data_IF_308198112711
#
_entry.id   IF_308198112711
#
_cell.length_a   1.000
_cell.length_b   1.000
_cell.length_c   1.000
_cell.angle_alpha   90.00
_cell.angle_beta   90.00
_cell.angle_gamma   90.00
#
_symmetry.space_group_name_H-M   'P 1'
#
loop_
_entity.id
_entity.type
_entity.pdbx_description
1 polymer ?
#
# COMPACT_ATOMS: atom_id res chain seq x y z
N UNK A 1 -22.08 20.38 -3.29
CA UNK A 1 -21.98 19.76 -4.27
C UNK A 1 -20.61 19.27 -4.40
N UNK A 2 -20.12 18.24 -3.92
CA UNK A 2 -18.49 18.24 -3.76
C UNK A 2 -18.68 17.33 -5.59
N UNK A 3 -17.56 17.85 -5.88
CA UNK A 3 -17.36 17.09 -7.43
C UNK A 3 -16.81 15.79 -7.27
N UNK A 4 -17.39 15.30 -8.14
CA UNK A 4 -17.22 13.57 -8.42
C UNK A 4 -15.60 13.34 -8.53
N UNK A 5 -14.68 13.58 -7.79
CA UNK A 5 -13.09 12.96 -8.06
C UNK A 5 -13.69 11.27 -8.58
N UNK A 6 -12.86 11.35 -9.61
CA UNK A 6 -12.96 9.88 -10.04
C UNK A 6 -11.89 8.92 -8.58
N UNK A 7 -12.61 8.30 -7.96
CA UNK A 7 -11.93 7.19 -7.06
C UNK A 7 -10.51 6.77 -7.29
N UNK A 8 -10.61 6.65 -8.34
CA UNK A 8 -9.15 5.45 -9.31
C UNK A 8 -8.58 6.71 -10.40
N UNK A 9 -7.15 6.78 -10.46
CA UNK A 9 -6.64 7.06 -11.63
C UNK A 9 -6.48 6.01 -12.24
N UNK A 10 -6.50 5.59 -13.84
CA UNK A 10 -5.80 4.43 -14.28
C UNK A 10 -4.45 5.59 -15.57
N UNK A 11 -3.18 5.13 -15.66
CA UNK A 11 -2.45 5.75 -16.47
C UNK A 11 -1.30 4.61 -17.29
N UNK A 12 -0.28 5.14 -18.07
CA UNK A 12 0.37 4.01 -18.94
C UNK A 12 -0.42 3.67 -20.40
N UNK A 13 0.52 2.65 -20.56
CA UNK A 13 0.14 1.79 -21.71
C UNK A 13 -0.85 1.29 -22.06
N UNK A 14 -1.54 1.70 -22.60
CA UNK A 14 -3.18 1.36 -23.41
C UNK A 14 -3.24 -0.22 -23.53
N UNK A 15 -1.79 -1.17 -24.26
CA UNK A 15 -2.18 -2.42 -24.30
C UNK A 15 -0.76 -3.07 -24.63
N UNK A 16 -0.40 -4.32 -24.46
CA UNK A 16 0.68 -4.79 -24.25
C UNK A 16 1.48 -4.74 -23.10
N UNK A 17 0.35 -4.36 -22.11
CA UNK A 17 1.32 -3.75 -21.07
C UNK A 17 1.93 -4.88 -19.98
N UNK A 18 3.06 -5.17 -19.84
CA UNK A 18 3.60 -6.17 -18.74
C UNK A 18 3.00 -6.76 -17.83
N UNK A 19 2.51 -5.43 -16.88
CA UNK A 19 1.91 -5.69 -15.72
C UNK A 19 0.83 -4.72 -14.91
N UNK A 20 0.40 -4.46 -14.29
CA UNK A 20 -0.65 -3.80 -13.34
C UNK A 20 -0.08 -3.44 -11.81
N UNK A 21 0.45 -2.28 -11.91
CA UNK A 21 0.89 -1.29 -10.72
C UNK A 21 -0.01 -0.79 -9.99
N UNK A 22 -0.66 -1.32 -8.45
CA UNK A 22 -1.74 -0.40 -8.04
C UNK A 22 -0.90 0.46 -7.03
N UNK A 23 -0.92 1.50 -7.12
CA UNK A 23 -0.44 2.63 -6.35
C UNK A 23 -1.86 2.93 -5.09
N UNK A 24 -1.26 2.03 -4.12
CA UNK A 24 -2.11 2.77 -2.56
C UNK A 24 -1.75 3.63 -2.09
N UNK A 25 -1.81 4.99 -2.35
CA UNK A 25 -1.29 6.16 -1.28
C UNK A 25 -1.52 6.03 0.32
N UNK A 26 -0.94 6.60 1.00
CA UNK A 26 -1.16 7.00 2.44
C UNK A 26 -2.19 7.80 2.87
N UNK A 27 -2.86 7.75 4.26
CA UNK A 27 -3.98 8.20 4.68
C UNK A 27 -3.71 9.96 4.86
N UNK A 28 -4.33 10.45 4.08
CA UNK A 28 -4.58 11.67 3.79
C UNK A 28 -3.86 12.42 2.70
N UNK A 29 -3.34 11.18 2.13
CA UNK A 29 -1.99 11.81 0.63
C UNK A 29 -3.36 12.40 -0.50
N UNK A 30 -2.36 13.16 -0.88
CA UNK A 30 -3.05 14.09 -2.38
C UNK A 30 -2.71 12.87 -3.81
N UNK A 31 -3.41 12.50 -4.39
CA UNK A 31 -3.49 11.56 -5.37
C UNK A 31 -2.38 11.88 -6.59
N UNK A 32 -1.93 13.20 -6.82
CA UNK A 32 -0.90 13.89 -7.14
C UNK A 32 0.62 13.47 -6.91
N UNK A 33 0.47 13.17 -5.63
CA UNK A 33 2.06 12.98 -5.13
C UNK A 33 2.13 11.70 -5.03
N UNK A 34 1.29 10.37 -5.05
CA UNK A 34 1.37 9.26 -5.69
C UNK A 34 1.72 8.72 -6.97
N UNK A 35 0.84 9.59 -7.84
CA UNK A 35 0.88 9.66 -9.04
C UNK A 35 2.58 9.93 -9.52
N UNK A 36 3.79 11.10 -8.49
CA UNK A 36 4.61 10.75 -9.06
C UNK A 36 5.54 9.17 -9.47
N UNK A 37 5.09 8.76 -8.98
CA UNK A 37 5.56 7.00 -9.24
C UNK A 37 5.15 6.06 -10.13
N UNK A 38 4.38 6.96 -10.93
CA UNK A 38 3.62 6.09 -12.15
C UNK A 38 4.83 6.22 -13.02
N UNK A 39 5.71 7.46 -13.34
CA UNK A 39 6.59 7.20 -14.07
C UNK A 39 7.53 6.33 -14.51
N UNK A 40 7.75 5.70 -12.99
CA UNK A 40 8.73 4.59 -13.08
C UNK A 40 8.33 2.97 -13.11
N UNK A 41 7.11 3.05 -13.24
CA UNK A 41 6.33 1.66 -13.77
C UNK A 41 5.93 1.78 -14.74
N UNK A 42 5.51 2.87 -15.59
CA UNK A 42 5.84 2.96 -16.88
C UNK A 42 6.66 2.60 -17.81
N UNK A 43 8.01 2.96 -17.21
CA UNK A 43 9.62 2.51 -17.82
C UNK A 43 9.71 1.31 -17.22
N UNK A 44 8.80 -0.16 -16.92
CA UNK A 44 9.21 -1.42 -16.63
C UNK A 44 8.21 -1.88 -17.01
N UNK A 45 7.18 -1.55 -18.08
CA UNK A 45 6.09 -1.46 -18.95
C UNK A 45 4.84 -1.96 -18.29
N UNK A 46 4.70 -1.48 -17.32
CA UNK A 46 3.09 -1.64 -16.61
C UNK A 46 2.19 0.19 -16.65
N UNK A 47 1.42 -0.68 -16.39
CA UNK A 47 0.37 0.42 -15.98
C UNK A 47 0.12 0.97 -14.74
N UNK A 48 -0.61 1.56 -14.36
CA UNK A 48 -0.69 1.83 -13.23
C UNK A 48 -2.41 2.47 -12.46
N UNK A 49 -2.57 1.67 -11.24
CA UNK A 49 -3.81 2.32 -10.99
C UNK A 49 -3.62 3.01 -10.00
N UNK A 50 -3.65 3.88 -9.50
CA UNK A 50 -3.93 4.93 -7.82
C UNK A 50 -5.23 5.64 -7.39
N UNK A 51 -4.86 5.20 -6.28
CA UNK A 51 -5.92 5.14 -5.37
C UNK A 51 -5.27 5.64 -3.45
N UNK A 52 -5.97 6.76 -2.88
CA UNK A 52 -5.49 7.34 -1.76
C UNK A 52 -6.53 6.63 -0.98
N UNK A 53 -6.03 7.28 0.53
CA UNK A 53 -6.92 6.23 1.77
C UNK A 53 -7.32 7.73 2.33
N UNK A 54 -8.49 7.84 3.00
CA UNK A 54 -8.90 8.81 3.64
C UNK A 54 -8.28 7.91 5.44
N UNK A 55 -8.10 8.91 6.80
CA UNK A 55 -8.03 8.53 7.62
C UNK A 55 -9.09 7.62 8.05
N UNK A 56 -10.31 8.00 7.92
CA UNK A 56 -11.59 6.99 8.30
C UNK A 56 -11.07 5.33 7.84
N UNK A 57 -10.48 5.24 6.55
CA UNK A 57 -9.91 4.07 5.41
C UNK A 57 -8.96 3.39 6.66
N UNK A 58 -8.04 4.51 6.91
CA UNK A 58 -6.65 3.53 7.76
C UNK A 58 -7.13 2.88 9.18
N UNK A 59 -8.12 3.91 9.99
CA UNK A 59 -8.45 3.64 11.12
C UNK A 59 -9.71 2.60 11.48
N UNK A 60 -10.65 2.83 10.14
CA UNK A 60 -11.81 2.37 10.47
C UNK A 60 -12.30 1.00 9.63
N UNK A 61 -11.43 0.45 8.97
CA UNK A 61 -10.86 0.01 7.61
C UNK A 61 -12.35 -0.66 7.06
N UNK A 62 -13.41 -1.41 8.05
CA UNK A 62 -14.46 -3.00 8.07
C UNK A 62 -15.63 -2.32 7.22
N UNK A 63 -16.28 -0.79 7.76
CA UNK A 63 -17.44 -0.36 7.68
C UNK A 63 -17.94 0.97 7.12
N UNK A 64 -17.23 1.63 6.20
CA UNK A 64 -17.42 2.66 5.42
C UNK A 64 -17.98 2.81 3.98
N UNK A 65 -18.77 3.03 3.70
CA UNK A 65 -19.53 2.91 2.50
C UNK A 65 -18.09 3.90 0.54
N UNK A 66 -17.27 4.65 1.42
CA UNK A 66 -16.17 5.57 0.74
C UNK A 66 -14.67 4.70 0.65
N UNK A 67 -14.35 3.38 1.50
CA UNK A 67 -13.70 2.36 1.49
C UNK A 67 -14.09 1.28 0.70
N UNK A 68 -15.67 0.61 1.15
CA UNK A 68 -15.76 -0.26 -0.29
C UNK A 68 -15.95 0.41 -1.39
N UNK A 69 -16.08 1.96 -1.78
CA UNK A 69 -16.24 2.12 -3.05
C UNK A 69 -14.95 2.53 -3.89
N UNK A 70 -13.93 2.68 -2.83
CA UNK A 70 -12.48 2.85 -3.92
C UNK A 70 -12.10 1.29 -3.77
N UNK A 71 -12.14 0.20 -2.70
CA UNK A 71 -11.51 -1.56 -2.49
C UNK A 71 -11.98 -1.79 -4.40
N UNK A 72 -14.23 -1.79 -4.20
CA UNK A 72 -14.27 -1.99 -5.48
C UNK A 72 -14.19 -1.62 -6.71
N UNK A 73 -13.74 -0.20 -6.84
CA UNK A 73 -13.29 0.31 -7.93
C UNK A 73 -11.78 -0.25 -8.43
N UNK A 74 -11.14 -0.87 -7.44
CA UNK A 74 -9.83 -1.18 -7.57
C UNK A 74 -9.95 -2.82 -7.97
N UNK A 75 -10.54 -3.30 -7.38
CA UNK A 75 -10.78 -4.73 -7.63
C UNK A 75 -11.48 -4.82 -9.51
N UNK A 76 -12.26 -3.95 -9.84
CA UNK A 76 -13.32 -3.49 -11.24
C UNK A 76 -11.56 -3.56 -12.07
N UNK A 77 -10.74 -2.79 -11.62
CA UNK A 77 -9.40 -2.46 -12.62
C UNK A 77 -9.11 -3.39 -13.13
N UNK A 78 -8.46 -4.12 -11.15
CA UNK A 78 -7.73 -5.58 -11.85
C UNK A 78 -8.42 -6.83 -12.76
N UNK A 79 -10.02 -6.74 -12.97
CA UNK A 79 -10.52 -7.38 -13.60
C UNK A 79 -10.92 -7.17 -15.24
N UNK A 80 -11.18 -5.62 -15.45
CA UNK A 80 -10.60 -5.51 -16.05
C UNK A 80 -9.53 -5.90 -16.86
N UNK A 81 -8.45 -5.48 -16.16
CA UNK A 81 -6.92 -5.88 -16.91
C UNK A 81 -7.02 -7.08 -16.72
N UNK A 82 -7.16 -7.92 -16.08
CA UNK A 82 -6.68 -9.67 -16.23
C UNK A 82 -7.61 -9.94 -17.73
N UNK A 83 -9.11 -9.59 -17.58
CA UNK A 83 -9.69 -9.80 -18.66
C UNK A 83 -9.43 -9.63 -20.25
N UNK A 84 -8.32 -8.65 -20.09
CA UNK A 84 -7.29 -7.59 -21.76
C UNK A 84 -6.46 -8.49 -21.24
N UNK A 85 -5.14 -8.73 -20.65
CA UNK A 85 -4.23 -9.31 -20.79
C UNK A 85 -4.58 -10.88 -19.42
N UNK A 86 -4.75 -11.47 -20.15
CA UNK A 86 -4.84 -13.11 -19.09
C UNK A 86 -3.57 -13.19 -18.14
N UNK A 87 -2.64 -13.39 -18.59
CA UNK A 87 -1.39 -13.61 -17.93
C UNK A 87 -0.36 -12.61 -17.55
N UNK A 88 -0.97 -11.23 -17.36
CA UNK A 88 -0.36 -10.06 -16.83
C UNK A 88 -0.37 -10.12 -15.58
N UNK A 89 0.73 -9.43 -14.77
CA UNK A 89 1.27 -9.84 -13.21
C UNK A 89 0.52 -8.62 -13.13
N UNK A 90 0.04 -8.44 -11.29
CA UNK A 90 -0.70 -7.17 -10.64
C UNK A 90 -0.01 -7.45 -9.55
N UNK A 91 0.68 -6.23 -9.35
CA UNK A 91 1.74 -5.55 -7.97
C UNK A 91 1.01 -4.54 -7.23
N UNK A 92 0.72 -4.35 -6.05
CA UNK A 92 0.17 -3.55 -4.93
C UNK A 92 1.83 -2.82 -4.93
N UNK A 93 1.97 -1.55 -4.90
CA UNK A 93 2.45 -0.76 -4.34
C UNK A 93 2.45 -0.22 -2.99
N UNK A 94 2.27 -0.16 -2.34
CA UNK A 94 1.66 0.31 -1.01
C UNK A 94 2.19 1.27 -0.29
N UNK A 95 1.90 2.60 0.15
CA UNK A 95 2.46 3.61 0.72
C UNK A 95 1.88 3.72 2.12
N UNK A 96 2.54 3.46 3.12
CA UNK A 96 2.07 3.79 4.91
C UNK A 96 1.13 2.56 4.93
N UNK A 97 0.30 3.09 6.22
CA UNK A 97 -0.91 2.14 6.55
C UNK A 97 -1.85 2.47 5.58
N UNK A 98 -2.20 3.61 5.19
CA UNK A 98 -3.21 4.01 4.45
C UNK A 98 -3.30 3.07 3.35
N UNK A 99 -2.07 2.70 2.51
CA UNK A 99 -2.26 1.87 1.52
C UNK A 99 -2.40 0.47 1.85
N UNK A 100 -1.64 -0.24 3.23
CA UNK A 100 -2.12 -1.40 3.80
C UNK A 100 -3.51 -1.77 4.20
N UNK A 101 -4.09 -0.64 4.51
CA UNK A 101 -5.72 -0.96 4.74
C UNK A 101 -6.53 -1.24 3.44
N UNK A 102 -5.90 -0.91 2.18
CA UNK A 102 -6.56 -0.81 1.16
C UNK A 102 -6.57 -2.38 0.56
N UNK A 103 -5.10 -2.34 0.44
CA UNK A 103 -4.49 -4.41 0.41
C UNK A 103 -5.09 -5.11 1.17
N UNK A 104 -5.30 -5.20 2.59
CA UNK A 104 -6.24 -5.75 3.46
C UNK A 104 -7.59 -6.35 2.97
N UNK A 105 -8.57 -4.72 2.74
CA UNK A 105 -9.75 -5.13 2.12
C UNK A 105 -9.70 -5.94 0.90
N UNK A 106 -8.79 -5.18 -0.40
CA UNK A 106 -8.90 -6.48 -1.02
C UNK A 106 -8.72 -7.69 -0.96
N UNK A 107 -7.46 -8.18 -0.17
CA UNK A 107 -7.41 -9.30 0.16
C UNK A 107 -8.53 -10.21 0.80
N UNK A 108 -9.43 -9.52 1.88
CA UNK A 108 -10.44 -10.25 2.00
C UNK A 108 -12.11 -10.00 1.66
N UNK A 109 -11.84 -9.33 0.27
CA UNK A 109 -13.31 -9.59 -0.02
C UNK A 109 -13.52 -10.59 -1.20
N UNK A 110 -11.86 -10.91 -1.57
CA UNK A 110 -11.31 -11.64 -3.00
C UNK A 110 -10.03 -13.00 -2.45
N UNK A 111 -10.72 -13.69 -1.98
CA UNK A 111 -9.65 -15.11 -1.67
C UNK A 111 -9.51 -15.19 -3.05
N UNK A 112 -9.64 -15.19 -3.91
CA UNK A 112 -8.91 -15.89 -5.53
C UNK A 112 -8.38 -14.43 -5.93
N UNK A 113 -7.96 -13.17 -5.64
CA UNK A 113 -6.84 -12.62 -6.01
C UNK A 113 -5.73 -12.66 -5.81
N UNK A 114 -5.05 -13.37 -6.45
CA UNK A 114 -3.68 -13.96 -6.34
C UNK A 114 -2.55 -12.37 -7.17
N UNK A 115 -1.96 -11.52 -5.85
CA UNK A 115 -1.21 -10.81 -6.38
C UNK A 115 0.50 -11.37 -6.91
N UNK A 116 1.20 -10.92 -8.05
CA UNK A 116 2.31 -11.40 -8.09
C UNK A 116 3.63 -10.99 -6.93
N UNK A 117 3.39 -9.96 -6.93
CA UNK A 117 4.80 -9.34 -5.75
C UNK A 117 3.81 -8.24 -5.04
N UNK A 118 4.52 -7.90 -3.44
CA UNK A 118 3.86 -6.46 -3.39
C UNK A 118 4.83 -5.78 -2.79
N UNK A 119 4.87 -4.36 -2.98
CA UNK A 119 5.82 -3.52 -2.54
C UNK A 119 5.35 -2.93 -1.22
N UNK A 120 5.88 -2.32 -0.20
CA UNK A 120 5.94 -1.64 1.00
C UNK A 120 6.48 -0.53 1.04
N UNK A 121 6.08 0.62 1.02
CA UNK A 121 6.84 2.24 1.14
C UNK A 121 6.50 2.35 2.71
N UNK A 122 7.28 2.28 3.72
CA UNK A 122 7.51 3.04 4.99
C UNK A 122 5.77 2.39 5.63
N UNK A 123 6.00 1.01 5.35
CA UNK A 123 5.01 -0.08 5.58
C UNK A 123 5.52 -1.14 5.69
N UNK A 124 4.66 -2.17 6.62
CA UNK A 124 3.17 -1.99 7.78
C UNK A 124 3.66 -1.32 8.59
N UNK A 125 3.06 -0.83 9.30
CA UNK A 125 3.10 -0.67 10.83
C UNK A 125 1.93 -1.02 11.87
N UNK A 126 2.26 -2.23 12.59
CA UNK A 126 1.34 -2.83 13.56
C UNK A 126 1.21 -2.46 14.74
N UNK A 127 1.54 -0.58 15.26
CA UNK A 127 1.74 -0.84 16.61
C UNK A 127 0.74 0.52 16.68
N UNK A 128 0.69 1.06 15.14
CA UNK A 128 0.04 2.54 15.03
C UNK A 128 -1.09 2.59 15.72
N UNK A 129 -1.12 3.37 16.62
CA UNK A 129 -2.37 3.76 18.02
C UNK A 129 -3.13 5.19 17.48
N UNK A 130 -4.45 4.59 17.68
CA UNK A 130 -5.56 5.52 16.52
C UNK A 130 -5.19 6.98 17.31
N UNK A 131 -4.81 7.57 18.71
CA UNK A 131 -3.67 8.74 19.05
C UNK A 131 -3.22 9.51 18.10
N UNK A 132 -2.40 9.02 17.15
CA UNK A 132 -1.35 9.44 16.63
C UNK A 132 -2.36 9.84 14.88
N UNK A 133 -3.99 9.87 14.76
CA UNK A 133 -4.39 10.05 13.82
C UNK A 133 -3.98 11.75 13.90
N UNK A 134 -4.48 12.57 14.39
CA UNK A 134 -4.16 13.96 14.64
C UNK A 134 -2.96 14.06 14.09
N UNK A 135 -1.91 13.69 14.03
CA UNK A 135 -0.86 14.53 13.93
C UNK A 135 -0.55 13.60 12.63
N UNK A 136 -1.14 12.22 11.82
CA UNK A 136 -0.82 12.16 10.35
C UNK A 136 -1.73 13.06 9.82
N UNK A 137 -2.70 13.75 10.36
CA UNK A 137 -3.45 14.44 9.67
C UNK A 137 -2.41 15.75 9.36
N UNK A 138 -1.80 16.40 9.90
CA UNK A 138 -0.49 17.25 10.22
C UNK A 138 -0.06 17.09 9.47
N UNK A 139 0.50 16.06 8.76
CA UNK A 139 1.71 15.38 7.83
C UNK A 139 1.26 15.42 6.54
N UNK A 140 -0.55 15.58 6.20
CA UNK A 140 -0.68 14.94 5.10
C UNK A 140 -0.60 16.34 4.10
N UNK A 141 -0.34 17.52 4.56
CA UNK A 141 0.15 18.43 3.65
C UNK A 141 -1.09 19.43 3.16
N UNK A 142 -1.92 19.13 3.83
CA UNK A 142 -3.64 20.08 3.49
C UNK A 142 -3.26 21.67 3.99
N UNK A 143 -3.91 22.58 3.58
CA UNK A 143 -3.84 23.79 3.95
C UNK A 143 -3.66 23.58 5.45
N UNK A 144 -3.36 24.69 6.16
CA UNK A 144 -3.27 24.76 7.69
C UNK A 144 -4.93 25.21 8.39
N UNK A 145 -5.69 25.73 7.60
CA UNK A 145 -6.65 25.57 8.86
C UNK A 145 -7.78 24.44 8.01
N UNK A 146 -7.89 23.84 7.01
CA UNK A 146 -8.65 22.45 6.67
C UNK A 146 -7.10 21.45 7.42
N UNK A 147 -6.27 21.22 7.61
CA UNK A 147 -5.92 20.15 8.61
C UNK A 147 -6.45 20.81 10.12
N UNK A 148 -5.94 22.04 10.36
CA UNK A 148 -6.69 21.97 12.04
C UNK A 148 -8.20 21.67 12.07
N UNK A 149 -9.28 22.00 11.14
CA UNK A 149 -10.33 21.56 11.07
C UNK A 149 -10.49 20.10 11.35
N UNK A 150 -9.85 18.88 10.55
CA UNK A 150 -9.71 17.65 10.24
C UNK A 150 -9.12 17.28 11.93
N UNK A 151 -7.68 18.01 12.55
CA UNK A 151 -7.05 17.83 13.83
C UNK A 151 -8.28 17.54 14.46
N UNK A 152 -9.44 18.59 14.88
CA UNK A 152 -10.80 19.09 15.70
C UNK A 152 -11.16 18.48 15.45
N UNK A 153 -11.88 18.05 14.57
CA UNK A 153 -12.86 17.05 14.05
C UNK A 153 -12.40 15.32 14.40
N UNK A 154 -11.48 15.08 14.45
CA UNK A 154 -11.21 13.78 14.49
C UNK A 154 -10.34 13.39 16.06
N UNK A 155 -9.82 14.53 16.69
CA UNK A 155 -9.52 14.66 17.99
C UNK A 155 -10.26 13.87 19.10
N UNK A 156 -11.62 14.08 19.47
CA UNK A 156 -12.68 13.54 20.14
C UNK A 156 -12.23 11.85 20.02
N UNK A 157 -12.71 11.68 18.39
CA UNK A 157 -12.91 10.68 18.04
C UNK A 157 -11.29 9.76 17.91
N UNK A 158 -10.32 10.30 18.24
CA UNK A 158 -9.16 9.39 18.16
C UNK A 158 -9.15 9.05 19.73
N UNK A 159 -9.38 9.87 20.37
CA UNK A 159 -9.49 9.63 22.31
C UNK A 159 -10.51 8.73 22.20
N UNK A 160 -11.49 8.73 22.06
CA UNK A 160 -12.85 7.69 22.17
C UNK A 160 -12.07 6.24 21.35
N UNK A 161 -11.58 6.48 20.25
CA UNK A 161 -10.87 5.07 19.93
C UNK A 161 -10.28 4.46 20.77
N UNK A 162 -9.10 5.12 21.70
CA UNK A 162 -8.08 5.03 21.99
C UNK A 162 -8.46 4.55 23.66
N UNK A 163 -9.40 4.79 23.97
CA UNK A 163 -10.09 4.47 25.08
C UNK A 163 -11.08 2.88 25.10
N UNK A 164 -11.62 3.06 23.82
CA UNK A 164 -11.81 1.82 23.54
C UNK A 164 -11.71 0.16 22.92
N UNK A 165 -10.04 0.68 22.58
CA UNK A 165 -8.76 -0.27 22.22
C UNK A 165 -8.71 -1.46 22.74
N UNK A 166 -8.90 -1.35 24.22
CA UNK A 166 -8.88 -3.37 24.98
C UNK A 166 -10.12 -3.99 25.01
N UNK A 167 -11.40 -3.28 24.15
CA UNK A 167 -12.59 -3.48 24.19
C UNK A 167 -12.78 -4.10 22.51
N UNK A 168 -12.40 -3.85 21.90
CA UNK A 168 -13.12 -3.70 20.59
C UNK A 168 -12.45 -4.98 19.74
N UNK A 169 -11.72 -5.97 20.90
CA UNK A 169 -10.65 -7.20 20.23
C UNK A 169 -10.54 -7.06 18.96
N UNK A 170 -11.61 -8.07 17.93
CA UNK A 170 -10.96 -8.29 16.36
C UNK A 170 -10.65 -7.42 15.56
N UNK A 171 -12.22 -5.89 16.11
CA UNK A 171 -12.60 -4.80 15.18
C UNK A 171 -11.49 -3.62 15.44
N UNK A 172 -10.54 -4.21 16.45
CA UNK A 172 -9.38 -3.38 16.54
C UNK A 172 -8.39 -2.72 15.17
N UNK A 173 -8.32 -1.36 14.84
CA UNK A 173 -7.62 -0.76 14.13
C UNK A 173 -5.68 -1.82 14.12
N UNK A 174 -5.71 -2.06 15.02
CA UNK A 174 -4.08 -2.37 15.18
C UNK A 174 -4.69 -3.87 14.83
N UNK A 175 -5.28 -4.74 14.99
CA UNK A 175 -5.81 -6.01 15.16
C UNK A 175 -6.07 -6.05 13.20
N UNK A 176 -6.74 -5.49 12.68
CA UNK A 176 -6.78 -5.03 10.99
C UNK A 176 -5.38 -5.46 10.62
N UNK A 177 -4.37 -4.46 10.79
CA UNK A 177 -3.06 -4.21 10.56
C UNK A 177 -2.46 -5.97 10.47
N UNK A 178 -2.71 -6.77 11.62
CA UNK A 178 -2.03 -7.90 11.66
C UNK A 178 -2.66 -9.04 10.70
N UNK A 179 -3.68 -8.61 10.35
CA UNK A 179 -4.11 -9.70 9.38
C UNK A 179 -3.12 -9.52 8.06
N UNK A 180 -2.56 -8.74 7.53
CA UNK A 180 -1.06 -8.89 6.49
C UNK A 180 -0.28 -10.35 7.50
N UNK A 181 -0.15 -10.28 8.55
CA UNK A 181 0.68 -11.38 9.20
C UNK A 181 -0.32 -12.82 8.69
N UNK A 182 -0.86 -13.12 8.74
CA UNK A 182 -2.18 -14.20 8.49
C UNK A 182 -1.93 -14.75 6.92
N UNK A 183 -1.01 -16.27 7.00
CA UNK A 183 -0.93 -16.44 5.58
C UNK A 183 -2.28 -16.71 4.79
N UNK A 184 -3.27 -17.19 5.56
CA UNK A 184 -4.72 -16.76 5.24
C UNK A 184 -5.27 -15.92 4.00
N UNK A 185 -4.86 -15.00 4.62
CA UNK A 185 -5.28 -13.68 4.08
C UNK A 185 -4.58 -12.98 3.36
N UNK A 186 -3.21 -12.93 3.71
CA UNK A 186 -1.67 -12.69 3.10
C UNK A 186 -0.88 -13.53 2.51
N UNK A 187 -1.53 -14.54 1.86
CA UNK A 187 -0.48 -15.48 0.86
C UNK A 187 1.06 -15.18 1.02
N UNK A 188 1.94 -15.90 0.97
CA UNK A 188 3.29 -16.15 0.86
C UNK A 188 3.42 -15.99 -0.52
N UNK A 189 4.10 -14.59 -0.81
CA UNK A 189 4.49 -14.46 -2.51
C UNK A 189 6.07 -13.19 -2.01
N UNK A 190 6.46 -12.82 -3.07
CA UNK A 190 7.89 -12.04 -3.47
C UNK A 190 7.02 -10.71 -2.83
N UNK A 191 8.18 -9.85 -1.44
CA UNK A 191 7.53 -8.97 -1.43
C UNK A 191 9.03 -8.22 -0.97
N UNK A 192 9.15 -6.85 -1.13
CA UNK A 192 9.71 -5.36 -0.68
C UNK A 192 9.79 -4.49 -0.28
N UNK A 193 10.26 -4.57 1.34
CA UNK A 193 10.09 -3.59 2.16
C UNK A 193 11.55 -2.14 1.66
N UNK A 194 10.59 -1.22 1.72
CA UNK A 194 11.47 -0.11 1.30
C UNK A 194 11.33 0.85 2.53
N UNK A 195 12.01 1.21 3.71
CA UNK A 195 12.18 1.61 4.83
C UNK A 195 12.90 2.88 5.31
N UNK A 196 13.07 3.68 6.11
CA UNK A 196 14.35 4.34 6.41
C UNK A 196 14.31 4.99 7.84
N UNK A 197 15.80 4.94 8.33
CA UNK A 197 16.02 5.33 9.75
C UNK A 197 15.50 6.43 10.41
N UNK A 198 15.29 7.41 9.59
CA UNK A 198 14.24 8.74 9.65
C UNK A 198 12.86 8.98 9.74
N UNK A 199 12.64 8.06 9.80
CA UNK A 199 11.08 7.54 9.53
C UNK A 199 10.32 7.59 10.92
N UNK A 200 9.99 8.83 11.73
CA UNK A 200 9.53 8.56 12.74
C UNK A 200 8.36 8.18 13.22
N UNK A 201 7.29 8.27 12.22
CA UNK A 201 5.86 7.76 11.66
C UNK A 201 5.85 6.19 11.69
N UNK A 202 6.63 5.57 10.91
CA UNK A 202 7.06 3.99 11.29
C UNK A 202 8.27 3.80 11.44
N UNK A 203 8.78 3.80 12.41
CA UNK A 203 9.97 3.38 12.90
C UNK A 203 10.52 2.10 12.28
N UNK A 204 11.84 1.75 12.04
CA UNK A 204 12.15 0.72 11.14
C UNK A 204 11.71 -0.21 11.79
N UNK A 205 12.18 -0.80 13.14
CA UNK A 205 11.93 -1.94 14.11
C UNK A 205 10.71 -2.51 13.91
N UNK A 206 9.70 -1.41 13.77
CA UNK A 206 8.34 -2.18 13.30
C UNK A 206 8.08 -2.72 12.13
N UNK A 207 8.60 -2.14 10.91
CA UNK A 207 9.20 -3.39 9.61
C UNK A 207 9.81 -4.27 9.93
N UNK A 208 10.56 -4.47 10.68
CA UNK A 208 11.65 -5.35 10.51
C UNK A 208 11.24 -6.40 11.45
N UNK A 209 10.19 -6.04 12.38
CA UNK A 209 9.55 -7.23 12.98
C UNK A 209 8.36 -7.75 12.31
N UNK A 210 7.97 -7.36 11.57
CA UNK A 210 6.95 -7.87 10.13
C UNK A 210 7.77 -8.78 9.52
N UNK A 211 8.62 -8.12 8.82
CA UNK A 211 10.31 -9.04 7.59
C UNK A 211 10.48 -10.69 8.16
N UNK A 212 10.15 -10.32 9.82
CA UNK A 212 11.26 -11.06 10.77
C UNK A 212 9.70 -12.31 10.67
N UNK A 213 8.32 -11.97 11.01
CA UNK A 213 7.36 -12.48 10.56
C UNK A 213 6.75 -13.19 9.33
N UNK A 214 7.06 -12.64 8.46
CA UNK A 214 6.81 -13.47 6.86
C UNK A 214 8.01 -14.08 6.50
N UNK A 215 9.40 -13.76 6.66
CA UNK A 215 10.31 -14.90 5.97
C UNK A 215 10.31 -16.10 6.91
N UNK A 216 9.55 -16.18 8.13
CA UNK A 216 9.33 -17.52 8.81
C UNK A 216 8.41 -18.36 8.04
N UNK A 217 7.71 -17.38 6.95
CA UNK A 217 6.45 -18.60 6.36
C UNK A 217 6.69 -18.84 4.55
N UNK A 218 6.81 -20.00 4.37
CA UNK A 218 6.93 -21.40 3.77
C UNK A 218 6.47 -20.81 2.37
N UNK A 219 7.38 -20.28 1.08
CA UNK A 219 7.22 -19.93 -0.10
C UNK A 219 7.51 -18.27 0.01
N UNK A 220 7.81 -17.62 0.86
CA UNK A 220 8.19 -15.90 0.77
C UNK A 220 9.06 -15.80 0.67
N UNK A 221 9.58 -14.67 -0.26
CA UNK A 221 10.72 -14.60 -0.78
C UNK A 221 10.68 -12.74 -0.04
N UNK A 222 11.50 -12.35 0.53
CA UNK A 222 11.41 -11.32 0.92
C UNK A 222 12.95 -10.28 1.00
N UNK A 223 12.56 -9.23 -0.09
CA UNK A 223 13.98 -8.31 -0.29
C UNK A 223 13.65 -7.05 1.18
N UNK A 224 14.82 -6.71 1.46
CA UNK A 224 14.37 -4.97 2.38
C UNK A 224 15.73 -4.29 1.85
N UNK A 225 15.39 -2.61 1.72
CA UNK A 225 16.18 -1.91 1.31
C UNK A 225 15.83 -0.45 2.31
N UNK A 226 16.76 -0.30 2.88
CA UNK A 226 16.84 0.32 4.25
C UNK A 226 17.43 1.78 4.23
N UNK A 227 17.06 3.20 3.89
CA UNK A 227 17.41 4.47 3.24
C UNK A 227 17.95 5.24 5.15
N UNK A 228 19.13 6.10 5.05
CA UNK A 228 19.58 6.56 6.14
C UNK A 228 19.01 7.75 6.64
N UNK A 229 18.47 8.13 5.77
CA UNK A 229 18.31 9.60 5.82
C UNK A 229 16.82 10.52 5.62
N UNK A 230 15.76 9.49 4.99
CA UNK A 230 14.67 10.12 3.86
C UNK A 230 13.57 9.83 5.03
N UNK A 231 12.56 11.08 4.89
CA UNK A 231 11.41 11.01 6.28
C UNK A 231 10.02 9.90 5.30
N UNK A 232 9.09 9.42 5.94
CA UNK A 232 8.20 9.01 5.86
C UNK A 232 7.21 9.21 4.52
N UNK A 233 7.16 7.90 3.77
CA UNK A 233 7.30 8.22 2.59
C UNK A 233 7.56 9.38 1.59
N UNK A 234 8.53 9.34 1.57
CA UNK A 234 10.04 10.60 0.94
C UNK A 234 10.94 9.61 0.26
N UNK A 235 11.11 8.64 0.28
CA UNK A 235 12.19 7.50 -0.03
C UNK A 235 12.57 7.81 -1.84
N UNK A 236 11.61 8.01 -2.57
CA UNK A 236 11.89 8.17 -4.14
C UNK A 236 11.95 9.89 -4.27
N UNK A 237 11.20 10.44 -3.57
CA UNK A 237 11.78 12.17 -3.46
C UNK A 237 12.98 12.56 -3.06
N UNK A 238 13.61 11.85 -1.93
CA UNK A 238 14.79 12.07 -1.28
C UNK A 238 16.21 11.17 -2.43
N UNK A 239 16.21 9.84 -2.69
CA UNK A 239 17.15 9.05 -3.14
C UNK A 239 15.86 8.23 -4.57
N UNK A 240 16.02 8.72 -5.57
CA UNK A 240 15.23 8.90 -7.15
C UNK A 240 15.78 7.55 -7.45
N UNK A 241 17.43 7.63 -7.67
CA UNK A 241 17.93 6.41 -8.29
C UNK A 241 18.01 5.42 -7.44
N UNK A 242 18.65 5.21 -6.46
CA UNK A 242 18.93 3.96 -5.42
C UNK A 242 17.25 3.74 -5.34
N UNK A 243 16.00 4.58 -5.17
CA UNK A 243 14.97 3.78 -5.00
C UNK A 243 14.28 2.75 -6.26
N UNK A 244 14.20 3.82 -7.27
CA UNK A 244 14.42 3.06 -8.77
C UNK A 244 14.73 1.99 -8.99
N UNK A 245 16.38 1.67 -8.99
CA UNK A 245 17.16 0.70 -9.04
C UNK A 245 16.20 -0.74 -8.14
N UNK A 246 16.42 -0.01 -6.76
CA UNK A 246 15.52 -1.31 -5.84
C UNK A 246 14.22 -2.10 -6.19
N UNK A 247 13.38 -0.97 -6.62
CA UNK A 247 12.20 -1.40 -7.60
C UNK A 247 12.33 -2.28 -8.79
N UNK A 248 12.81 -1.88 -9.24
CA UNK A 248 13.34 -2.82 -10.90
C UNK A 248 13.78 -3.87 -10.70
N UNK A 249 15.09 -3.54 -9.95
CA UNK A 249 15.65 -5.31 -9.78
C UNK A 249 14.95 -6.34 -9.07
N UNK A 250 13.93 -5.63 -8.40
CA UNK A 250 12.45 -6.37 -7.30
C UNK A 250 11.96 -7.06 -8.60
N UNK A 251 11.34 -6.09 -9.30
CA UNK A 251 10.19 -6.46 -10.31
C UNK A 251 10.84 -7.74 -11.31
N UNK A 252 12.09 -7.75 -11.73
CA UNK A 252 12.53 -8.09 -13.08
C UNK A 252 13.25 -9.79 -12.27
N UNK A 253 13.71 -10.03 -11.00
CA UNK A 253 13.84 -10.93 -10.13
C UNK A 253 12.53 -11.68 -9.90
N UNK A 254 11.52 -11.04 -9.35
CA UNK A 254 10.66 -11.41 -8.41
C UNK A 254 9.47 -11.83 -9.66
N UNK A 255 9.37 -11.06 -10.35
CA UNK A 255 8.23 -11.02 -11.40
C UNK A 255 8.31 -11.43 -12.66
N UNK A 256 9.38 -10.74 -13.67
CA UNK A 256 9.55 -11.34 -15.04
C UNK A 256 10.26 -12.10 -15.27
N UNK A 257 11.17 -12.35 -14.67
CA UNK A 257 11.90 -13.50 -14.54
C UNK A 257 11.56 -14.92 -14.40
N UNK A 258 10.45 -15.13 -13.35
CA UNK A 258 9.78 -16.22 -13.42
C UNK A 258 8.85 -16.81 -14.32
N UNK A 259 8.65 -16.12 -15.44
CA UNK A 259 7.72 -16.07 -16.44
C UNK A 259 8.46 -16.85 -17.19
N UNK A 260 9.61 -16.34 -17.40
CA UNK A 260 10.24 -17.20 -18.44
C UNK A 260 11.03 -18.56 -18.27
N UNK A 261 10.66 -19.09 -17.09
CA UNK A 261 10.75 -20.39 -16.38
C UNK A 261 9.48 -21.49 -16.72
N UNK A 262 8.39 -20.84 -16.55
CA UNK A 262 6.92 -21.07 -16.86
C UNK A 262 6.34 -21.39 -18.07
N UNK A 263 6.89 -20.74 -19.01
CA UNK A 263 6.87 -20.51 -20.58
C UNK A 263 7.44 -22.05 -21.31
N UNK A 264 8.41 -23.36 -20.26
CA UNK A 264 8.91 -24.02 -21.00
C UNK A 264 9.95 -23.86 -22.06
N UNK A 265 10.17 -22.65 -22.42
CA UNK A 265 11.70 -22.52 -23.64
C UNK A 265 12.59 -22.89 -23.11
N UNK A 266 13.05 -23.93 -23.15
CA UNK A 266 14.25 -24.09 -23.00
C UNK A 266 14.93 -23.84 -24.11
N UNK A 267 16.47 -23.35 -24.24
CA UNK A 267 17.10 -23.08 -25.56
C UNK A 267 17.22 -24.01 -26.55
#
# INVERSE_FOLDING_TARGET
MASSQSLLSVSGPSRGARGLALLLGWTGGQRRHVEKHAPLWHRLGFRTATATSTVDMTFFPSQWTCFAATTKALERCVDAYRESEPFGVVVPHVFSNGGCAMLISMLRQRHDQTFNAVIYDSAPSLRLHPAVAPLVIGTSGAPGAETMALMVRHLPYSLLASCAMPFLGDCSPLRHHNLLRCSDVNPPRPELFLYSDRDWLIPPHHIEDFIRCRRGQHGSTIEAHRFSDSAHVAHFRTHPEEYSLAVSEFIARSVLDRDAHSTGLEP
#
